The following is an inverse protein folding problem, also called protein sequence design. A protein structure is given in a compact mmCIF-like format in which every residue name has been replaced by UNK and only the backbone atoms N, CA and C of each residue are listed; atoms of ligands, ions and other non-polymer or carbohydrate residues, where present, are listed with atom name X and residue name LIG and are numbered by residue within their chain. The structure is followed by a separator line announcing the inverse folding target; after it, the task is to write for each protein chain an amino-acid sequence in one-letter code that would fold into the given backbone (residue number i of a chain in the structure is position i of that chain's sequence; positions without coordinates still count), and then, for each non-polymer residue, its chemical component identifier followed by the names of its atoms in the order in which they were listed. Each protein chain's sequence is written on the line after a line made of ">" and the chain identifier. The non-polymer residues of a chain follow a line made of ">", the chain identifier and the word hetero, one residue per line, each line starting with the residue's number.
data_IF_055885384518
#
_entry.id   IF_055885384518
#
_cell.length_a   1.000
_cell.length_b   1.000
_cell.length_c   1.000
_cell.angle_alpha   90.00
_cell.angle_beta   90.00
_cell.angle_gamma   90.00
#
_symmetry.space_group_name_H-M   'P 1'
#
loop_
_entity.id
_entity.type
_entity.pdbx_description
1 polymer ?
#
# COMPACT_ATOMS: atom_id res chain seq x y z
N UNK A 1 -35.77 19.81 -23.17
CA UNK A 1 -36.03 19.19 -21.87
C UNK A 1 -34.79 18.18 -21.37
N UNK A 2 -33.75 19.11 -21.09
CA UNK A 2 -32.83 17.43 -20.15
C UNK A 2 -33.35 17.97 -19.07
N UNK A 3 -33.31 16.20 -18.65
CA UNK A 3 -33.57 15.78 -17.53
C UNK A 3 -32.11 16.12 -16.50
N UNK A 4 -32.25 16.22 -15.94
CA UNK A 4 -31.43 16.70 -14.64
C UNK A 4 -30.37 15.16 -14.34
N UNK A 5 -28.96 15.10 -13.91
CA UNK A 5 -28.53 13.93 -13.70
C UNK A 5 -29.33 13.58 -12.49
N UNK A 6 -30.23 12.20 -12.25
CA UNK A 6 -31.07 11.47 -11.33
C UNK A 6 -29.46 11.76 -10.23
N UNK A 7 -28.98 12.29 -9.14
CA UNK A 7 -28.03 11.66 -8.22
C UNK A 7 -28.88 11.21 -6.82
N UNK A 8 -28.73 9.68 -7.16
CA UNK A 8 -28.95 9.42 -6.11
C UNK A 8 -28.36 9.87 -4.42
N UNK A 9 -28.84 9.37 -3.65
CA UNK A 9 -28.42 9.90 -2.33
C UNK A 9 -27.30 9.18 -2.26
N UNK A 10 -25.90 10.53 -1.64
CA UNK A 10 -25.12 9.62 -1.06
C UNK A 10 -24.58 8.45 -1.14
N UNK A 11 -24.03 8.42 -2.53
CA UNK A 11 -23.00 7.12 -3.40
C UNK A 11 -21.53 6.97 -3.23
N UNK A 12 -20.82 6.88 -2.16
CA UNK A 12 -19.43 7.28 -1.90
C UNK A 12 -19.01 5.86 -2.68
N UNK A 13 -17.98 6.57 -3.74
CA UNK A 13 -17.08 5.48 -4.43
C UNK A 13 -15.55 6.17 -4.21
N UNK A 14 -15.44 4.98 -4.00
CA UNK A 14 -13.20 4.92 -3.74
C UNK A 14 -12.65 4.03 -4.66
N UNK A 15 -11.95 4.95 -5.52
CA UNK A 15 -11.31 4.75 -6.33
C UNK A 15 -9.50 3.93 -5.41
N UNK A 16 -9.33 2.43 -5.35
CA UNK A 16 -8.08 2.27 -5.05
C UNK A 16 -6.96 1.77 -6.02
N UNK A 17 -5.69 2.12 -6.37
CA UNK A 17 -4.96 1.72 -7.20
C UNK A 17 -3.74 1.09 -6.69
N UNK A 18 -2.60 0.32 -6.84
CA UNK A 18 -1.57 0.29 -7.06
C UNK A 18 -0.63 -0.36 -8.27
N UNK A 19 0.68 0.95 -8.13
CA UNK A 19 1.60 0.18 -9.29
C UNK A 19 3.09 0.10 -8.40
N UNK A 20 3.34 -0.44 -7.81
CA UNK A 20 4.75 -0.32 -6.42
C UNK A 20 5.01 -1.51 -6.77
N UNK A 21 4.44 -2.92 -7.62
CA UNK A 21 5.13 -4.38 -7.31
C UNK A 21 5.04 -4.84 -8.55
N UNK A 22 4.98 -6.09 -8.83
CA UNK A 22 5.05 -7.00 -9.83
C UNK A 22 3.46 -6.95 -10.33
N UNK A 23 2.70 -6.13 -10.04
CA UNK A 23 1.56 -6.02 -10.74
C UNK A 23 1.07 -4.63 -10.71
N UNK A 24 -0.05 -4.35 -11.66
CA UNK A 24 -0.56 -3.23 -11.87
C UNK A 24 -2.21 -3.57 -11.66
N UNK A 25 -2.85 -2.77 -10.31
CA UNK A 25 -3.99 -3.24 -9.99
C UNK A 25 -5.11 -1.78 -9.89
N UNK A 26 -6.68 -2.01 -9.71
CA UNK A 26 -7.55 -1.12 -9.97
C UNK A 26 -8.38 -1.32 -9.22
N UNK A 27 -9.04 -0.91 -8.22
CA UNK A 27 -10.50 -1.52 -7.45
C UNK A 27 -11.15 0.10 -7.81
N UNK A 28 -12.78 -0.23 -7.46
CA UNK A 28 -13.68 0.97 -6.76
C UNK A 28 -14.55 0.00 -5.65
N UNK A 29 -14.44 0.74 -4.91
CA UNK A 29 -15.34 -0.06 -3.33
C UNK A 29 -16.80 1.44 -3.52
N UNK A 30 -17.65 0.43 -2.77
CA UNK A 30 -18.96 1.77 -2.37
C UNK A 30 -18.27 1.63 -0.77
N UNK A 31 -19.42 2.91 -0.22
CA UNK A 31 -18.87 2.72 0.85
C UNK A 31 -19.64 2.11 2.28
N UNK A 32 -20.16 0.88 1.64
CA UNK A 32 -19.92 -0.25 2.72
C UNK A 32 -18.52 -0.80 2.60
N UNK A 33 -17.92 -0.43 1.66
CA UNK A 33 -16.27 -1.20 1.50
C UNK A 33 -16.89 -2.34 0.23
N UNK A 34 -17.50 -2.90 -0.40
CA UNK A 34 -18.22 -3.91 -1.24
C UNK A 34 -17.38 -3.19 -2.28
N UNK A 35 -16.62 -4.13 -3.23
CA UNK A 35 -16.13 -4.15 -4.60
C UNK A 35 -17.13 -4.01 -5.59
N UNK A 36 -17.13 -2.95 -6.04
CA UNK A 36 -17.75 -2.43 -7.09
C UNK A 36 -17.46 -2.84 -8.55
N UNK A 37 -15.99 -2.83 -8.72
CA UNK A 37 -15.55 -3.67 -9.94
C UNK A 37 -13.84 -3.24 -9.31
N UNK A 38 -13.34 -4.27 -9.95
CA UNK A 38 -11.66 -4.34 -10.06
C UNK A 38 -10.60 -4.80 -11.33
N UNK A 39 -9.80 -4.57 -11.68
CA UNK A 39 -8.93 -5.47 -12.30
C UNK A 39 -7.28 -5.48 -12.20
N UNK A 40 -6.91 -5.97 -12.18
CA UNK A 40 -5.76 -6.71 -11.75
C UNK A 40 -4.64 -7.55 -12.97
N UNK A 41 -3.74 -7.15 -13.20
CA UNK A 41 -2.63 -7.40 -14.24
C UNK A 41 -1.47 -7.57 -13.67
N UNK A 42 -0.80 -8.37 -13.65
CA UNK A 42 0.66 -9.20 -13.47
C UNK A 42 1.76 -8.31 -14.00
N UNK A 43 2.52 -7.73 -13.84
CA UNK A 43 3.69 -7.18 -14.81
C UNK A 43 4.57 -6.62 -14.26
N UNK A 44 6.18 -6.54 -14.67
CA UNK A 44 6.86 -6.06 -14.02
C UNK A 44 7.78 -4.81 -14.97
N UNK A 45 6.30 -4.22 -15.53
CA UNK A 45 6.99 -3.21 -16.72
C UNK A 45 5.99 -2.74 -17.17
N UNK A 46 5.85 -2.01 -17.82
CA UNK A 46 4.12 -1.37 -18.37
C UNK A 46 3.41 -0.58 -18.01
N UNK A 47 3.71 -0.13 -16.32
CA UNK A 47 2.71 0.15 -15.29
C UNK A 47 2.23 1.57 -15.84
N UNK A 48 2.83 2.18 -16.79
CA UNK A 48 2.09 3.76 -17.37
C UNK A 48 1.69 3.42 -18.29
N UNK A 49 1.56 3.30 -19.38
CA UNK A 49 0.92 2.46 -20.46
C UNK A 49 -0.29 1.79 -19.96
N UNK A 50 -0.21 0.85 -18.67
CA UNK A 50 -1.32 0.26 -17.91
C UNK A 50 -2.67 0.87 -17.32
N UNK A 51 -2.01 1.34 -16.07
CA UNK A 51 -2.75 2.06 -15.53
C UNK A 51 -4.13 2.95 -15.80
N UNK A 52 -3.92 3.76 -16.78
CA UNK A 52 -5.18 4.72 -17.30
C UNK A 52 -6.08 3.72 -17.71
N UNK A 53 -5.87 2.99 -19.23
CA UNK A 53 -6.81 2.48 -19.96
C UNK A 53 -7.12 1.55 -18.85
N UNK A 54 -6.88 1.07 -17.65
CA UNK A 54 -7.17 0.12 -16.68
C UNK A 54 -8.50 0.40 -15.62
N UNK A 55 -7.67 1.94 -15.37
CA UNK A 55 -8.41 2.91 -14.81
C UNK A 55 -10.35 3.09 -15.65
N UNK A 56 -10.20 3.09 -16.66
CA UNK A 56 -11.38 3.55 -17.54
C UNK A 56 -11.93 2.00 -17.49
N UNK A 57 -11.29 1.23 -18.11
CA UNK A 57 -12.06 -0.23 -17.94
C UNK A 57 -12.70 -0.33 -16.75
N UNK A 58 -12.29 -0.36 -15.39
CA UNK A 58 -13.05 -0.55 -13.89
C UNK A 58 -14.15 0.73 -13.80
N UNK A 59 -13.55 2.13 -14.31
CA UNK A 59 -15.01 2.72 -14.11
C UNK A 59 -16.12 2.48 -15.55
N UNK A 60 -15.57 2.29 -16.26
CA UNK A 60 -16.69 1.63 -17.61
C UNK A 60 -17.60 0.26 -16.51
N UNK A 61 -17.18 -0.51 -16.25
CA UNK A 61 -17.53 -1.65 -15.95
C UNK A 61 -18.36 -1.36 -14.74
N UNK A 62 -17.91 -0.60 -13.65
CA UNK A 62 -18.75 0.01 -12.71
C UNK A 62 -19.98 1.43 -12.64
N UNK A 63 -20.17 1.75 -14.22
CA UNK A 63 -21.08 2.46 -14.82
C UNK A 63 -20.80 3.72 -14.37
N UNK A 64 -19.20 3.91 -13.73
CA UNK A 64 -19.09 4.95 -12.99
C UNK A 64 -18.49 6.48 -13.95
N UNK A 65 -18.30 7.76 -13.92
CA UNK A 65 -17.48 8.83 -14.21
C UNK A 65 -16.18 8.68 -13.53
N UNK A 66 -15.51 9.48 -13.44
CA UNK A 66 -14.53 10.39 -12.83
C UNK A 66 -14.78 11.18 -11.34
N UNK A 67 -16.30 11.77 -12.15
CA UNK A 67 -16.88 12.45 -11.74
C UNK A 67 -18.12 12.32 -10.05
N UNK A 68 -17.98 10.61 -10.33
CA UNK A 68 -18.74 10.10 -9.17
C UNK A 68 -17.98 9.67 -7.97
N UNK A 69 -16.28 10.26 -8.34
CA UNK A 69 -15.56 9.26 -7.19
C UNK A 69 -15.31 10.33 -6.19
N UNK A 70 -15.48 9.62 -5.56
CA UNK A 70 -15.39 10.89 -4.14
C UNK A 70 -13.88 10.71 -3.08
N UNK A 71 -12.99 10.00 -3.41
CA UNK A 71 -11.66 9.45 -2.92
C UNK A 71 -10.63 8.72 -3.82
N UNK A 72 -10.00 9.42 -3.54
CA UNK A 72 -8.50 8.17 -4.48
C UNK A 72 -7.64 7.76 -2.96
N UNK A 73 -6.92 6.47 -3.68
CA UNK A 73 -6.52 5.88 -2.36
C UNK A 73 -5.40 5.35 -3.30
N UNK A 74 -3.83 5.55 -2.99
CA UNK A 74 -2.80 4.88 -3.75
C UNK A 74 -1.80 4.58 -2.73
N UNK A 75 -0.71 3.88 -3.45
CA UNK A 75 0.22 3.06 -2.94
C UNK A 75 1.18 4.03 -2.67
N UNK A 76 2.04 4.61 -1.18
CA UNK A 76 3.06 5.32 -1.57
C UNK A 76 4.79 4.86 -1.30
N UNK A 77 4.72 3.56 -1.28
CA UNK A 77 5.99 2.56 -0.97
C UNK A 77 5.56 1.70 0.48
N UNK A 78 7.07 1.35 0.64
CA UNK A 78 7.76 0.65 -0.17
C UNK A 78 7.62 -0.06 -1.46
N UNK A 79 8.46 0.11 -2.31
CA UNK A 79 8.19 -0.57 -3.98
C UNK A 79 9.03 0.26 -4.66
N UNK A 80 9.16 -0.11 -6.12
CA UNK A 80 9.91 -0.22 -7.65
C UNK A 80 9.86 1.97 -7.40
N UNK A 81 10.80 2.51 -7.73
CA UNK A 81 11.03 3.77 -7.93
C UNK A 81 10.01 4.30 -9.12
N UNK A 82 10.24 3.60 -9.98
CA UNK A 82 9.53 3.95 -11.18
C UNK A 82 7.81 3.48 -11.21
N UNK A 83 7.27 2.48 -10.69
CA UNK A 83 5.93 1.97 -10.66
C UNK A 83 5.42 3.03 -9.12
N UNK A 84 6.03 3.48 -8.39
CA UNK A 84 5.49 5.16 -7.48
C UNK A 84 5.44 5.87 -8.34
N UNK A 85 6.18 6.33 -8.77
CA UNK A 85 5.73 7.86 -9.91
C UNK A 85 4.76 7.57 -10.65
N UNK A 86 4.30 6.28 -11.41
CA UNK A 86 3.28 6.05 -12.59
C UNK A 86 1.92 6.43 -11.29
N UNK A 87 1.62 5.85 -10.53
CA UNK A 87 0.84 5.51 -9.60
C UNK A 87 0.27 7.11 -8.62
N UNK A 88 1.10 7.53 -8.52
CA UNK A 88 1.48 9.35 -7.48
C UNK A 88 1.16 9.76 -8.65
N UNK A 89 1.67 10.25 -9.86
CA UNK A 89 1.35 10.76 -11.34
C UNK A 89 0.01 10.84 -11.40
N UNK A 90 -0.79 9.84 -11.35
CA UNK A 90 -2.08 9.19 -11.66
C UNK A 90 -3.00 9.97 -10.65
N UNK A 91 -2.66 9.67 -9.79
CA UNK A 91 -3.84 10.11 -8.54
C UNK A 91 -3.60 11.81 -8.45
N UNK A 92 -2.44 12.30 -8.70
CA UNK A 92 -2.17 14.15 -8.50
C UNK A 92 -2.91 14.56 -9.62
N UNK A 93 -2.67 13.73 -10.84
CA UNK A 93 -3.61 14.46 -12.07
C UNK A 93 -5.11 14.38 -11.99
N UNK A 94 -5.68 13.05 -11.74
CA UNK A 94 -6.98 13.34 -11.01
C UNK A 94 -7.60 13.93 -9.79
N UNK A 95 -6.94 13.90 -8.74
CA UNK A 95 -7.21 15.03 -7.82
C UNK A 95 -7.50 16.36 -8.25
N UNK A 96 -6.16 16.92 -8.91
CA UNK A 96 -5.79 18.38 -9.09
C UNK A 96 -7.47 18.49 -10.56
N UNK A 97 -7.62 17.90 -11.23
CA UNK A 97 -8.68 17.46 -12.47
C UNK A 97 -9.87 17.63 -12.18
N UNK A 98 -10.38 16.69 -10.66
CA UNK A 98 -11.99 16.87 -10.41
C UNK A 98 -12.06 17.11 -9.16
N UNK A 99 -10.67 18.14 -8.54
CA UNK A 99 -10.98 18.13 -6.78
C UNK A 99 -11.02 16.90 -6.10
N UNK A 100 -10.69 15.60 -6.43
CA UNK A 100 -11.02 14.47 -5.86
C UNK A 100 -10.16 14.26 -4.80
N UNK A 101 -10.20 14.39 -3.33
CA UNK A 101 -9.66 13.72 -2.40
C UNK A 101 -8.38 12.72 -2.51
N UNK A 102 -7.25 12.78 -2.11
CA UNK A 102 -6.07 11.79 -2.47
C UNK A 102 -5.53 10.95 -1.15
N UNK A 103 -5.90 10.00 -0.66
CA UNK A 103 -5.24 9.29 0.67
C UNK A 103 -4.29 8.47 -0.14
N UNK A 104 -2.62 8.33 0.46
CA UNK A 104 -1.83 7.97 0.46
C UNK A 104 -1.75 6.71 1.61
N UNK A 105 -1.56 5.03 1.16
CA UNK A 105 -1.80 4.16 1.74
C UNK A 105 -0.58 3.23 1.35
N UNK A 106 0.70 3.12 2.60
CA UNK A 106 1.30 1.94 2.46
C UNK A 106 1.60 1.02 2.12
N UNK A 107 2.29 0.22 1.11
CA UNK A 107 2.43 -1.48 1.11
C UNK A 107 2.15 -1.72 2.02
N UNK A 108 2.92 -1.65 3.18
CA UNK A 108 2.74 -2.30 4.50
C UNK A 108 1.36 -2.02 5.45
N UNK A 109 1.10 -0.80 5.30
CA UNK A 109 -0.54 -1.16 5.94
C UNK A 109 -1.45 -1.85 4.78
N UNK A 110 -1.31 -1.57 3.60
CA UNK A 110 -1.96 -2.40 2.44
C UNK A 110 -1.59 -4.20 2.40
N UNK A 111 -1.10 -4.73 3.26
CA UNK A 111 -0.51 -5.75 3.29
C UNK A 111 -1.26 -6.28 4.56
N UNK A 112 -0.96 -5.37 5.67
CA UNK A 112 -1.34 -5.87 7.13
C UNK A 112 -2.69 -6.15 7.27
N UNK A 113 -3.65 -5.38 6.44
CA UNK A 113 -5.24 -5.97 6.52
C UNK A 113 -5.50 -7.08 5.36
N UNK A 114 -4.44 -7.80 4.26
CA UNK A 114 -4.89 -8.99 3.93
C UNK A 114 -4.45 -10.61 4.45
N UNK A 115 -3.44 -9.92 5.75
CA UNK A 115 -2.98 -10.93 6.75
C UNK A 115 -4.53 -12.08 7.14
N UNK A 116 -4.34 -13.15 7.19
CA UNK A 116 -5.12 -14.82 7.42
C UNK A 116 -6.11 -14.64 8.27
N UNK A 117 -7.19 -14.35 8.92
CA UNK A 117 -8.01 -14.19 9.76
C UNK A 117 -7.66 -15.75 10.84
N UNK A 118 -7.71 -16.19 11.59
CA UNK A 118 -7.85 -17.29 12.34
C UNK A 118 -9.10 -18.00 11.98
N UNK A 119 -8.87 -19.36 11.80
CA UNK A 119 -9.94 -20.20 12.13
C UNK A 119 -10.95 -19.71 13.39
N UNK A 120 -12.25 -20.50 13.20
CA UNK A 120 -13.39 -20.05 14.44
C UNK A 120 -12.36 -21.40 15.91
N UNK A 121 -12.24 -20.92 16.79
CA UNK A 121 -11.38 -21.23 17.78
C UNK A 121 -9.65 -21.10 17.64
N UNK A 122 -9.23 -20.99 16.69
CA UNK A 122 -7.91 -20.38 16.73
C UNK A 122 -7.63 -19.05 17.78
N UNK A 123 -5.79 -18.85 18.45
CA UNK A 123 -5.79 -17.87 19.09
C UNK A 123 -4.99 -16.70 17.67
N UNK A 124 -5.73 -15.08 17.65
CA UNK A 124 -5.46 -14.33 17.22
C UNK A 124 -3.68 -14.10 16.60
N UNK A 125 -3.36 -13.82 15.94
CA UNK A 125 -1.99 -13.39 15.53
C UNK A 125 -1.16 -11.99 15.62
N UNK A 126 -0.30 -11.57 15.72
CA UNK A 126 0.38 -10.26 15.51
C UNK A 126 0.79 -10.31 13.95
N UNK A 127 1.00 -9.41 13.19
CA UNK A 127 0.87 -9.09 12.06
C UNK A 127 2.40 -8.40 11.51
N UNK A 128 3.19 -8.97 11.36
CA UNK A 128 4.48 -8.38 11.15
C UNK A 128 5.00 -8.31 9.33
N UNK A 129 4.72 -7.48 8.81
CA UNK A 129 4.95 -6.88 7.31
C UNK A 129 6.38 -6.61 7.14
N UNK A 130 7.13 -7.42 6.15
CA UNK A 130 8.50 -7.34 5.93
C UNK A 130 8.89 -7.77 4.62
N UNK A 131 9.16 -6.62 3.48
CA UNK A 131 9.67 -6.19 2.71
C UNK A 131 11.11 -6.21 2.46
N UNK A 132 11.92 -7.08 1.54
CA UNK A 132 13.53 -6.98 0.96
C UNK A 132 13.93 -5.42 0.87
N UNK A 133 14.56 -4.76 2.09
CA UNK A 133 15.28 -3.31 1.44
C UNK A 133 16.53 -3.45 1.11
N UNK A 134 17.52 -4.99 0.49
CA UNK A 134 18.79 -5.24 0.26
C UNK A 134 19.27 -4.83 1.50
N UNK A 135 21.15 -5.76 1.37
CA UNK A 135 21.81 -5.69 2.42
C UNK A 135 21.47 -5.55 3.95
N UNK A 136 21.17 -7.04 3.99
CA UNK A 136 20.27 -7.40 5.39
C UNK A 136 19.42 -6.55 6.42
N UNK A 137 18.82 -5.72 5.03
CA UNK A 137 17.52 -4.94 6.11
C UNK A 137 16.25 -4.96 5.19
N UNK A 138 15.67 -4.56 5.91
CA UNK A 138 13.94 -4.89 5.40
C UNK A 138 13.02 -3.61 6.11
N UNK A 139 12.17 -3.67 4.96
CA UNK A 139 10.81 -2.45 5.18
C UNK A 139 9.94 -3.28 6.38
N UNK A 140 10.28 -2.54 7.47
CA UNK A 140 9.15 -3.77 8.49
C UNK A 140 8.27 -2.38 9.07
N UNK A 141 6.84 -3.21 9.26
CA UNK A 141 5.51 -2.71 9.84
C UNK A 141 5.03 -3.96 10.95
N UNK A 142 4.81 -3.40 12.38
CA UNK A 142 4.30 -4.50 12.85
C UNK A 142 2.87 -3.94 13.71
N UNK A 143 1.73 -4.60 13.55
CA UNK A 143 0.46 -4.58 14.17
C UNK A 143 0.68 -5.37 15.14
N UNK A 144 -0.54 -5.16 16.50
CA UNK A 144 -1.10 -5.98 17.10
C UNK A 144 -1.75 -7.31 16.56
N UNK A 145 -2.74 -8.46 17.11
CA UNK A 145 -3.62 -8.81 16.50
C UNK A 145 -4.98 -8.93 16.51
N UNK A 146 -5.02 -7.80 16.68
CA UNK A 146 -6.34 -6.27 16.11
C UNK A 146 -5.83 -5.35 15.29
N UNK A 147 -4.55 -5.70 14.72
CA UNK A 147 -4.40 -4.81 13.48
C UNK A 147 -4.10 -3.49 13.90
N UNK A 148 -3.97 -2.91 15.26
CA UNK A 148 -3.20 -1.94 15.82
C UNK A 148 -1.47 -1.61 15.63
N UNK A 149 -1.56 -0.75 15.27
CA UNK A 149 0.51 -0.45 14.95
C UNK A 149 1.32 -0.56 16.16
N UNK A 150 2.15 -1.11 16.07
CA UNK A 150 2.83 -1.78 17.37
C UNK A 150 4.56 -1.21 16.99
N UNK A 151 4.56 -1.20 15.53
CA UNK A 151 6.16 -0.80 15.08
C UNK A 151 5.60 0.23 13.38
N UNK A 152 5.93 1.41 13.58
CA UNK A 152 5.61 2.18 12.59
C UNK A 152 6.42 1.84 11.24
N UNK A 153 6.24 2.46 9.91
CA UNK A 153 6.67 1.92 8.84
C UNK A 153 8.19 2.15 9.37
N UNK A 154 9.20 1.13 9.08
CA UNK A 154 10.85 1.63 9.27
C UNK A 154 11.65 0.98 8.25
N UNK A 155 12.74 1.73 7.73
CA UNK A 155 13.70 0.30 7.17
C UNK A 155 15.35 0.24 8.78
N UNK A 156 14.96 -0.99 9.15
CA UNK A 156 15.94 -1.52 9.69
C UNK A 156 16.38 -2.67 9.20
N UNK A 157 18.11 -3.09 10.00
CA UNK A 157 18.41 -4.60 9.64
C UNK A 157 17.99 -5.73 10.32
N UNK A 158 18.36 -6.92 9.69
CA UNK A 158 17.38 -7.98 9.95
C UNK A 158 17.14 -8.63 10.95
N UNK A 159 18.86 -8.21 11.81
CA UNK A 159 18.46 -8.93 13.22
C UNK A 159 17.73 -7.98 13.69
N UNK A 160 18.12 -6.29 14.09
CA UNK A 160 17.07 -5.29 15.29
C UNK A 160 15.54 -6.31 14.55
N UNK A 161 15.57 -6.41 13.39
CA UNK A 161 13.78 -6.41 13.03
C UNK A 161 13.39 -7.82 13.79
N UNK A 162 14.70 -8.78 14.17
CA UNK A 162 14.23 -10.23 14.20
C UNK A 162 14.18 -10.03 16.26
N UNK A 163 14.31 -8.99 17.09
CA UNK A 163 14.58 -8.52 18.14
C UNK A 163 13.17 -7.84 18.48
N UNK A 164 12.56 -7.05 16.98
CA UNK A 164 11.15 -6.11 17.27
C UNK A 164 10.48 -6.85 17.13
N UNK A 165 10.41 -7.96 16.45
CA UNK A 165 9.11 -8.92 16.06
C UNK A 165 8.85 -9.27 18.04
N UNK A 166 7.58 -9.19 18.03
CA UNK A 166 6.96 -9.64 19.46
C UNK A 166 7.21 -11.23 19.65
N UNK A 167 7.06 -11.25 21.27
CA UNK A 167 6.84 -13.10 21.47
C UNK A 167 5.55 -13.07 21.21
N UNK A 168 5.52 -14.70 20.97
CA UNK A 168 3.77 -15.35 20.63
C UNK A 168 3.34 -15.27 18.96
N UNK A 169 2.06 -15.52 19.17
CA UNK A 169 2.14 -15.95 17.35
C UNK A 169 1.91 -14.80 16.36
N UNK A 170 2.50 -15.02 15.48
CA UNK A 170 2.73 -14.42 15.39
C UNK A 170 2.72 -14.70 13.01
N UNK A 171 2.42 -13.68 12.58
CA UNK A 171 2.19 -14.05 10.97
C UNK A 171 3.22 -13.08 9.73
N UNK A 172 4.31 -13.68 9.46
CA UNK A 172 5.02 -12.86 8.31
C UNK A 172 4.80 -12.77 7.18
N UNK A 173 4.42 -11.75 6.40
CA UNK A 173 3.76 -11.43 5.26
C UNK A 173 4.69 -10.07 4.43
N UNK A 174 4.93 -10.70 2.85
CA UNK A 174 5.92 -9.44 2.26
C UNK A 174 7.35 -9.95 1.89
N UNK A 175 8.21 -9.76 1.29
CA UNK A 175 9.19 -10.26 0.48
C UNK A 175 10.30 -10.63 1.61
N UNK A 176 10.41 -10.15 2.39
CA UNK A 176 11.73 -9.85 3.41
C UNK A 176 11.10 -11.14 5.04
N UNK A 177 10.06 -11.72 4.24
CA UNK A 177 9.28 -12.36 5.09
C UNK A 177 9.92 -13.88 5.78
N UNK A 178 10.61 -14.67 4.40
CA UNK A 178 11.33 -15.95 4.48
C UNK A 178 12.84 -15.17 5.45
N UNK A 179 13.34 -14.39 4.88
CA UNK A 179 14.67 -14.21 5.77
C UNK A 179 14.55 -13.36 7.24
N UNK A 180 13.33 -13.11 7.49
CA UNK A 180 12.90 -12.81 9.55
C UNK A 180 12.46 -13.96 9.74
N UNK A 181 11.97 -14.85 9.39
CA UNK A 181 11.94 -16.13 9.47
C UNK A 181 13.14 -16.79 9.95
N UNK A 182 14.40 -17.09 9.43
CA UNK A 182 15.70 -17.71 9.20
C UNK A 182 16.21 -17.45 10.14
N UNK A 183 16.43 -15.49 10.45
CA UNK A 183 16.63 -15.07 11.30
C UNK A 183 16.16 -14.66 12.74
N UNK A 184 14.71 -15.51 13.06
CA UNK A 184 13.68 -15.68 14.44
C UNK A 184 14.30 -17.00 14.66
N UNK A 185 14.33 -18.13 13.92
CA UNK A 185 14.80 -19.57 13.84
C UNK A 185 16.14 -19.39 14.51
N UNK A 186 17.30 -18.59 14.22
CA UNK A 186 18.59 -18.09 14.56
C UNK A 186 18.76 -17.94 16.49
N UNK A 187 17.46 -17.36 16.60
CA UNK A 187 16.99 -16.94 18.09
C UNK A 187 16.33 -17.99 18.42
N UNK A 188 16.23 -18.95 17.88
CA UNK A 188 15.43 -19.89 18.88
C UNK A 188 13.94 -20.00 19.04
N UNK A 189 13.61 -18.90 18.36
CA UNK A 189 12.37 -18.26 18.18
C UNK A 189 11.11 -18.76 17.27
N UNK A 190 11.29 -19.46 16.75
CA UNK A 190 10.23 -20.18 15.38
C UNK A 190 9.20 -20.94 15.72
N UNK A 191 8.71 -21.49 17.12
CA UNK A 191 7.42 -22.39 17.27
C UNK A 191 6.46 -21.70 17.16
N UNK A 192 6.20 -20.01 16.97
CA UNK A 192 4.84 -19.60 16.65
C UNK A 192 4.98 -18.44 15.86
N UNK A 193 5.69 -19.09 14.83
CA UNK A 193 5.75 -17.92 13.23
C UNK A 193 5.03 -18.94 12.10
N UNK A 194 4.67 -17.97 11.66
CA UNK A 194 3.62 -18.41 10.39
C UNK A 194 4.00 -17.68 9.02
N UNK A 195 4.76 -17.76 8.33
CA UNK A 195 4.80 -17.54 7.04
C UNK A 195 3.69 -17.85 6.09
N UNK A 196 3.08 -16.62 5.69
CA UNK A 196 1.92 -16.11 5.13
C UNK A 196 2.31 -16.02 3.56
N UNK A 197 1.15 -16.98 2.89
CA UNK A 197 0.99 -17.51 1.43
C UNK A 197 1.79 -16.05 0.66
N UNK A 198 2.36 -16.36 -0.83
CA UNK A 198 2.95 -15.64 -0.96
C UNK A 198 2.03 -14.59 -2.08
N UNK A 199 0.77 -14.99 -2.59
CA UNK A 199 -0.42 -14.68 -2.89
C UNK A 199 -0.59 -13.25 -2.43
N UNK A 200 -0.65 -13.03 -1.10
CA UNK A 200 -1.31 -12.22 0.37
C UNK A 200 0.00 -11.58 0.17
N UNK A 201 1.04 -11.18 -0.57
CA UNK A 201 2.24 -10.46 0.13
C UNK A 201 2.42 -9.37 -0.93
N UNK A 202 1.52 -8.76 -1.86
CA UNK A 202 1.24 -7.79 -2.94
C UNK A 202 0.16 -6.81 -2.52
N UNK A 203 0.04 -5.43 -2.15
CA UNK A 203 -0.68 -5.04 -1.67
C UNK A 203 -2.22 -4.89 -3.16
N UNK A 204 -3.06 -5.14 -2.46
CA UNK A 204 -4.15 -5.12 -3.04
C UNK A 204 -5.15 -3.85 -3.51
N UNK A 205 -5.78 -4.07 -4.73
CA UNK A 205 -6.18 -2.97 -4.54
C UNK A 205 -7.97 -2.20 -4.26
N UNK A 206 -8.41 -3.41 -3.94
CA UNK A 206 -9.73 -3.14 -3.15
C UNK A 206 -9.58 -2.42 -1.65
N UNK A 207 -8.18 -3.29 -1.32
CA UNK A 207 -7.83 -3.12 0.04
C UNK A 207 -7.53 -1.44 0.37
N UNK A 208 -6.64 -1.24 -0.62
CA UNK A 208 -6.51 0.45 -0.60
C UNK A 208 -7.45 1.24 -0.83
N UNK A 209 -8.35 1.25 -1.31
CA UNK A 209 -9.78 1.39 -1.52
C UNK A 209 -10.27 1.52 -0.27
N UNK A 210 -10.29 0.71 0.57
CA UNK A 210 -10.99 0.65 1.80
C UNK A 210 -10.42 1.19 2.84
N UNK A 211 -9.05 1.43 2.78
CA UNK A 211 -8.32 2.03 3.42
C UNK A 211 -8.26 3.55 3.77
N UNK A 212 -8.26 4.12 1.93
CA UNK A 212 -8.79 5.09 1.52
C UNK A 212 -10.30 6.03 2.37
N UNK A 213 -11.13 4.91 1.75
CA UNK A 213 -12.58 5.30 2.36
C UNK A 213 -12.75 5.48 4.23
N UNK A 214 -11.81 4.92 4.93
CA UNK A 214 -11.91 5.28 6.33
C UNK A 214 -11.35 5.64 6.80
N UNK A 215 -10.08 6.03 6.22
CA UNK A 215 -9.00 7.27 6.42
C UNK A 215 -9.75 8.57 7.06
N UNK A 216 -9.10 8.93 8.21
CA UNK A 216 -9.23 10.42 8.81
C UNK A 216 -8.87 11.42 7.56
N UNK A 217 -9.69 12.69 7.28
CA UNK A 217 -9.39 13.60 6.75
C UNK A 217 -8.14 14.59 6.68
N UNK A 218 -7.00 14.23 7.59
CA UNK A 218 -5.83 15.11 8.16
C UNK A 218 -4.74 14.10 7.07
N UNK A 219 -5.29 12.57 6.54
CA UNK A 219 -4.81 12.12 5.82
C UNK A 219 -4.64 11.94 4.12
N UNK A 220 -5.31 13.19 4.21
CA UNK A 220 -5.73 14.11 2.47
C UNK A 220 -4.97 14.87 2.07
N UNK A 221 -4.18 14.69 1.38
CA UNK A 221 -3.27 15.72 0.62
C UNK A 221 -2.78 15.00 0.06
N UNK A 222 -1.77 16.08 -0.91
CA UNK A 222 -0.85 15.31 -2.10
C UNK A 222 -0.57 14.65 -2.23
N UNK A 223 -0.32 13.32 -2.60
CA UNK A 223 0.31 12.03 -2.49
C UNK A 223 1.91 11.87 -2.87
N UNK A 224 2.52 11.41 -1.63
CA UNK A 224 4.03 11.43 -1.67
C UNK A 224 5.06 10.05 -1.13
N UNK A 225 6.14 9.89 -1.98
CA UNK A 225 6.61 8.91 -1.62
C UNK A 225 6.67 8.78 -0.21
N UNK A 226 6.72 7.40 0.88
CA UNK A 226 7.32 6.83 2.13
C UNK A 226 8.58 6.79 1.85
N UNK A 227 9.52 7.80 2.22
CA UNK A 227 10.85 7.88 2.39
C UNK A 227 11.26 7.42 3.32
N UNK A 228 11.36 6.11 3.92
CA UNK A 228 12.30 4.92 4.74
C UNK A 228 13.34 5.07 5.01
N UNK A 229 13.81 5.66 4.04
CA UNK A 229 15.40 5.46 3.79
C UNK A 229 16.06 6.72 3.71
N UNK A 230 16.68 7.34 5.11
CA UNK A 230 17.41 8.41 4.84
C UNK A 230 18.33 8.59 3.52
N UNK A 231 18.01 9.94 3.03
CA UNK A 231 18.82 10.03 1.69
C UNK A 231 20.55 10.18 1.97
N UNK A 232 20.90 9.43 0.94
CA UNK A 232 22.64 8.95 0.77
C UNK A 232 23.35 9.79 0.61
N UNK A 233 22.55 11.47 0.28
CA UNK A 233 23.55 12.32 -0.24
C UNK A 233 23.73 12.70 1.06
N UNK A 234 25.25 12.82 1.11
CA UNK A 234 25.92 13.90 2.41
C UNK A 234 25.93 15.51 1.38
N UNK A 235 25.19 16.47 2.18
CA UNK A 235 25.95 17.93 1.39
C UNK A 235 27.10 17.67 0.97
N UNK A 236 27.68 18.36 0.09
CA UNK A 236 28.84 18.81 -0.30
C UNK A 236 29.65 19.86 1.04
N UNK A 237 30.53 19.59 1.68
CA UNK A 237 31.61 20.15 2.69
C UNK A 237 31.19 21.61 1.99
N UNK A 238 31.42 22.24 0.86
CA UNK A 238 31.68 23.69 0.06
C UNK A 238 30.21 23.77 -0.43
N UNK A 239 29.52 24.30 0.49
CA UNK A 239 27.40 24.64 -0.10
C UNK A 239 27.54 25.08 -1.62
N UNK A 240 27.35 24.39 -2.62
CA UNK A 240 27.34 24.40 -3.95
C UNK A 240 27.36 25.60 -4.70
N UNK A 241 28.35 26.09 -5.13
CA UNK A 241 28.59 27.60 -5.94
C UNK A 241 28.65 26.74 -7.24
N UNK A 242 28.04 27.36 -8.04
CA UNK A 242 27.79 27.03 -9.33
C UNK A 242 29.27 27.88 -10.04
N UNK A 243 30.07 27.76 -10.34
CA UNK A 243 31.25 28.65 -11.22
C UNK A 243 30.44 29.83 -11.90
N UNK A 244 30.39 31.25 -11.78
CA UNK A 244 29.36 32.01 -12.96
C UNK A 244 30.67 31.84 -14.07
N UNK A 245 29.75 31.94 -15.58
CA UNK A 245 30.75 31.72 -16.94
C UNK A 245 29.69 32.81 -17.25
#
# INVERSE_FOLDING_TARGET
>A
MTTPPSSPPDDVFVLGFDTAMDACQVAIVSRTGHIVAKAHEEMKRGHAEALIPMIGAVLEAAELGLEDLTRIGVTVGPGTFAGLRVGLSAARSFGLSHDIPIVGVSTLEAVAVTLPEPEADQPLRAGVIAFDARNDEVYLQIVDPLGTLVVAPSVIDLKTAAEAVPEGLVNLSGSGAPKLADALAALERSSDVAVVDESLWAPQAEWIARLALVAPDDRVGPPSPLYLRPPDAKEPENGGALPHA
#
